data_IF_008521494473
#
_entry.id   IF_008521494473
#
_cell.length_a   1.000
_cell.length_b   1.000
_cell.length_c   1.000
_cell.angle_alpha   90.00
_cell.angle_beta   90.00
_cell.angle_gamma   90.00
#
_symmetry.space_group_name_H-M   'P 1'
#
loop_
_entity.id
_entity.type
_entity.pdbx_description
1 polymer ?
#
# COMPACT_ATOMS: atom_id res chain seq x y z
N UNK A 1 25.33 9.32 -19.98
CA UNK A 1 24.95 9.10 -18.45
C UNK A 1 23.31 9.23 -18.55
N UNK A 2 22.63 8.71 -17.63
CA UNK A 2 21.51 7.99 -17.93
C UNK A 2 20.41 9.31 -17.84
N UNK A 3 19.84 9.74 -19.08
CA UNK A 3 18.56 10.84 -18.38
C UNK A 3 17.86 10.29 -17.38
N UNK A 4 17.32 10.46 -16.30
CA UNK A 4 16.82 10.03 -15.05
C UNK A 4 15.44 10.65 -15.54
N UNK A 5 14.67 10.11 -16.25
CA UNK A 5 13.42 10.76 -16.93
C UNK A 5 12.51 11.48 -15.39
N UNK A 6 12.82 12.23 -15.20
CA UNK A 6 11.86 12.66 -13.78
C UNK A 6 10.37 12.67 -14.75
N UNK A 7 9.66 11.91 -13.78
CA UNK A 7 8.43 11.86 -14.24
C UNK A 7 7.24 13.14 -13.78
N UNK A 8 6.39 13.76 -14.85
CA UNK A 8 5.94 14.75 -14.31
C UNK A 8 4.93 14.41 -13.16
N UNK A 9 4.33 15.05 -12.19
CA UNK A 9 3.60 15.02 -11.35
C UNK A 9 2.63 13.90 -11.65
N UNK A 10 1.63 14.60 -12.55
CA UNK A 10 0.09 13.00 -12.89
C UNK A 10 0.94 12.25 -13.57
N UNK A 11 1.80 11.87 -13.75
CA UNK A 11 3.04 10.84 -14.22
C UNK A 11 2.85 10.07 -12.75
N UNK A 12 3.48 10.12 -12.18
CA UNK A 12 3.50 10.02 -10.44
C UNK A 12 2.25 9.57 -9.90
N UNK A 13 1.68 10.63 -10.04
CA UNK A 13 0.33 10.03 -9.49
C UNK A 13 -0.67 9.01 -10.49
N UNK A 14 -0.45 8.82 -11.93
CA UNK A 14 -1.23 7.83 -11.77
C UNK A 14 -0.23 6.11 -12.34
N UNK A 15 0.63 6.11 -11.82
CA UNK A 15 1.92 5.03 -11.17
C UNK A 15 1.12 4.88 -9.82
N UNK A 16 1.27 5.70 -8.72
CA UNK A 16 0.79 5.34 -7.69
C UNK A 16 -0.38 4.66 -7.38
N UNK A 17 -1.33 5.34 -7.75
CA UNK A 17 -2.85 4.69 -8.33
C UNK A 17 -3.02 3.63 -9.01
N UNK A 18 -2.31 3.10 -9.54
CA UNK A 18 -1.97 2.10 -10.34
C UNK A 18 -2.07 0.87 -9.21
N UNK A 19 -0.36 1.14 -8.65
CA UNK A 19 -0.10 0.14 -7.68
C UNK A 19 -0.96 0.00 -6.42
N UNK A 20 -1.67 1.23 -5.92
CA UNK A 20 -2.71 0.75 -5.22
C UNK A 20 -3.78 0.41 -5.46
N UNK A 21 -4.29 0.35 -6.84
CA UNK A 21 -5.06 -0.73 -7.76
C UNK A 21 -4.71 -2.47 -7.50
N UNK A 22 -3.59 -2.43 -7.72
CA UNK A 22 -2.82 -3.62 -7.82
C UNK A 22 -2.72 -4.29 -6.36
N UNK A 23 -2.49 -3.35 -5.11
CA UNK A 23 -2.83 -3.97 -3.72
C UNK A 23 -3.77 -3.82 -3.61
N UNK A 24 -5.06 -3.15 -3.73
CA UNK A 24 -6.54 -3.97 -3.51
C UNK A 24 -6.62 -5.08 -4.10
N UNK A 25 -6.32 -5.56 -5.68
CA UNK A 25 -6.23 -6.87 -5.86
C UNK A 25 -5.67 -7.77 -5.29
N UNK A 26 -4.88 -7.47 -4.41
CA UNK A 26 -4.06 -8.51 -3.25
C UNK A 26 -4.89 -8.81 -2.38
N UNK A 27 -5.06 -7.66 -1.50
CA UNK A 27 -6.38 -7.17 -0.49
C UNK A 27 -7.39 -8.30 -0.78
N UNK A 28 -8.13 -8.12 -1.62
CA UNK A 28 -9.33 -8.21 -1.76
C UNK A 28 -9.28 -10.76 -1.84
N UNK A 29 -7.83 -10.73 -2.48
CA UNK A 29 -7.63 -12.03 -1.78
C UNK A 29 -7.52 -12.93 -0.40
N UNK A 30 -6.75 -11.85 0.45
CA UNK A 30 -6.82 -12.01 1.66
C UNK A 30 -7.05 -11.73 2.62
N UNK A 31 -7.85 -10.85 2.61
CA UNK A 31 -8.96 -9.95 3.60
C UNK A 31 -10.43 -10.12 3.03
N UNK A 32 -11.31 -9.76 4.07
CA UNK A 32 -12.99 -9.72 3.71
C UNK A 32 -13.19 -8.48 3.30
N UNK A 33 -14.31 -8.52 2.20
CA UNK A 33 -14.83 -7.47 1.44
C UNK A 33 -15.14 -6.05 1.93
N UNK A 34 -15.58 -6.25 3.16
CA UNK A 34 -15.46 -4.86 4.22
C UNK A 34 -14.42 -4.25 4.49
N UNK A 35 -13.10 -4.77 4.65
CA UNK A 35 -12.15 -4.34 5.05
C UNK A 35 -11.15 -3.96 3.64
N UNK A 36 -11.20 -4.60 2.67
CA UNK A 36 -10.78 -3.78 1.06
C UNK A 36 -11.89 -2.73 0.52
N UNK A 37 -13.20 -2.43 1.21
CA UNK A 37 -14.08 -1.62 0.64
C UNK A 37 -13.54 0.06 1.87
N UNK A 38 -13.15 -0.64 2.82
CA UNK A 38 -12.45 0.79 3.69
C UNK A 38 -11.55 1.43 2.77
N UNK A 39 -10.29 0.38 2.65
CA UNK A 39 -9.23 1.10 1.68
C UNK A 39 -9.70 1.79 0.75
N UNK A 40 -10.40 0.86 -0.31
CA UNK A 40 -11.12 1.73 -1.84
C UNK A 40 -11.71 2.61 -1.28
N UNK A 41 -12.15 2.94 -0.05
CA UNK A 41 -12.67 4.71 -0.16
C UNK A 41 -12.08 5.58 -0.18
N UNK A 42 -10.61 5.60 0.09
CA UNK A 42 -9.38 6.39 0.44
C UNK A 42 -8.75 6.39 -0.97
N UNK A 43 -8.67 5.32 -1.45
CA UNK A 43 -8.13 5.41 -3.10
C UNK A 43 -9.31 5.61 -3.82
N UNK A 44 -10.36 5.94 -3.79
CA UNK A 44 -11.43 6.53 -4.88
C UNK A 44 -11.19 7.83 -4.42
N UNK A 45 -10.78 8.57 -3.82
CA UNK A 45 -10.95 10.07 -3.48
C UNK A 45 -9.80 10.50 -3.61
N UNK A 46 -8.23 9.71 -4.01
CA UNK A 46 -7.31 10.41 -3.71
C UNK A 46 -6.47 10.33 -2.56
N UNK A 47 -6.91 9.76 -1.68
CA UNK A 47 -6.33 9.88 -0.33
C UNK A 47 -5.04 8.78 0.02
N UNK A 48 -4.36 8.29 -1.06
CA UNK A 48 -3.44 7.82 -1.07
C UNK A 48 -2.55 6.92 -0.13
N UNK A 49 -1.78 8.60 0.83
CA UNK A 49 -1.11 7.66 1.84
C UNK A 49 -2.06 7.18 3.34
N UNK A 50 -3.17 7.87 3.33
CA UNK A 50 -4.22 7.48 4.42
C UNK A 50 -4.73 5.75 3.90
N UNK A 51 -4.76 5.69 2.40
CA UNK A 51 -5.54 4.31 2.14
C UNK A 51 -4.31 3.34 2.33
N UNK A 52 -2.78 3.50 2.58
CA UNK A 52 -1.61 2.39 2.71
C UNK A 52 -1.38 2.42 4.33
N UNK A 53 -1.99 3.54 4.89
CA UNK A 53 -2.00 3.58 6.77
C UNK A 53 -3.19 2.72 6.64
N UNK A 54 -4.27 2.45 6.24
CA UNK A 54 -5.30 1.66 6.42
C UNK A 54 -4.88 0.23 6.58
N UNK A 55 -4.37 0.11 5.20
CA UNK A 55 -3.99 -1.03 4.73
C UNK A 55 -3.14 -2.30 6.00
N UNK A 56 -2.14 -1.31 6.34
CA UNK A 56 -1.07 -1.35 7.69
C UNK A 56 -1.69 -1.95 9.03
N UNK A 57 -2.57 -0.90 8.89
CA UNK A 57 -3.32 -0.99 10.37
C UNK A 57 -4.23 -2.11 10.25
N UNK A 58 -5.08 -2.44 9.69
CA UNK A 58 -5.73 -3.67 9.23
C UNK A 58 -5.17 -4.81 9.77
N UNK A 59 -3.77 -5.27 8.82
CA UNK A 59 -3.24 -6.35 9.20
C UNK A 59 -2.47 -6.26 10.71
N UNK A 60 -2.35 -5.18 11.41
CA UNK A 60 -2.35 -5.23 12.68
C UNK A 60 -3.17 -5.54 13.56
N UNK A 61 -4.27 -4.69 13.45
CA UNK A 61 -5.10 -5.17 14.01
C UNK A 61 -6.02 -5.88 14.22
N UNK A 62 -6.18 -6.85 12.91
CA UNK A 62 -6.70 -8.07 13.37
C UNK A 62 -5.82 -8.96 13.68
N UNK A 63 -4.41 -8.88 13.56
CA UNK A 63 -3.64 -9.90 13.86
C UNK A 63 -3.29 -10.91 12.51
N UNK A 64 -3.87 -10.57 11.35
CA UNK A 64 -3.71 -11.11 9.77
C UNK A 64 -2.07 -11.35 9.62
N UNK A 65 -1.41 -12.08 9.12
CA UNK A 65 -0.32 -12.39 8.31
C UNK A 65 -0.41 -11.51 6.84
N UNK A 66 0.33 -10.63 6.89
CA UNK A 66 0.72 -9.87 5.89
C UNK A 66 1.32 -10.86 4.81
N UNK A 67 0.96 -11.06 3.64
CA UNK A 67 1.35 -12.22 2.65
C UNK A 67 3.28 -11.51 2.08
N UNK A 68 3.99 -12.28 1.37
CA UNK A 68 5.08 -11.72 1.13
C UNK A 68 5.02 -10.79 -0.08
N UNK A 69 4.08 -11.23 -0.93
CA UNK A 69 3.72 -10.25 -2.07
C UNK A 69 2.73 -8.79 -1.67
N UNK A 70 2.60 -8.74 -0.75
CA UNK A 70 1.69 -7.90 0.24
C UNK A 70 2.77 -7.08 0.15
N UNK A 71 3.52 -7.41 1.33
CA UNK A 71 4.42 -6.82 2.06
C UNK A 71 5.57 -5.95 0.87
N UNK A 72 5.78 -6.64 -0.44
CA UNK A 72 6.28 -6.08 -1.20
C UNK A 72 5.93 -4.92 -2.42
N UNK A 73 4.38 -4.67 -2.25
CA UNK A 73 3.81 -4.01 -2.83
C UNK A 73 3.23 -2.50 -1.80
N UNK A 74 3.23 -3.29 -0.31
CA UNK A 74 2.95 -1.96 0.46
C UNK A 74 4.53 -1.05 0.73
N UNK A 75 5.39 -1.47 0.70
CA UNK A 75 7.05 -1.03 0.64
C UNK A 75 7.04 -0.73 -0.63
N UNK A 76 7.02 -0.73 -2.03
CA UNK A 76 7.37 0.24 -3.45
C UNK A 76 6.38 1.37 -3.00
N UNK A 77 4.74 1.03 -2.51
CA UNK A 77 3.88 2.05 -2.15
C UNK A 77 4.83 3.18 -1.78
N UNK A 78 5.06 2.85 -0.27
CA UNK A 78 5.69 3.52 0.43
C UNK A 78 6.56 4.17 0.19
N UNK A 79 7.74 3.83 -0.73
CA UNK A 79 8.69 4.45 -1.10
C UNK A 79 8.05 5.56 -1.90
N UNK A 80 7.62 5.47 -3.36
CA UNK A 80 7.14 6.07 -3.89
C UNK A 80 6.53 7.20 -2.97
N UNK A 81 5.88 7.58 -2.03
CA UNK A 81 4.88 8.27 -1.80
C UNK A 81 5.88 9.30 -0.56
N UNK A 82 7.13 8.75 -0.29
CA UNK A 82 8.11 8.90 1.00
C UNK A 82 7.27 8.39 2.08
N UNK A 83 6.50 7.79 2.09
CA UNK A 83 6.15 7.34 3.47
C UNK A 83 7.15 6.33 3.92
N UNK A 84 7.25 6.62 5.62
CA UNK A 84 8.26 5.78 6.65
C UNK A 84 7.53 4.57 7.01
N UNK A 85 6.95 3.12 6.09
CA UNK A 85 6.08 2.43 7.06
C UNK A 85 7.27 0.86 7.33
N UNK A 86 8.41 1.56 7.10
CA UNK A 86 9.64 0.02 7.30
C UNK A 86 9.56 0.06 9.17
N UNK A 87 9.15 0.89 9.87
CA UNK A 87 9.07 0.07 11.12
C UNK A 87 7.58 -0.68 11.54
N UNK A 88 6.34 -0.46 10.91
CA UNK A 88 5.71 -1.40 10.94
C UNK A 88 5.46 -2.73 9.72
N UNK A 89 6.47 -3.02 8.92
CA UNK A 89 6.75 -3.80 8.45
C UNK A 89 7.74 -5.20 9.16
N UNK A 90 8.28 -4.27 10.34
CA UNK A 90 9.38 -5.54 11.32
C UNK A 90 8.18 -6.09 12.02
N UNK A 91 7.03 -5.81 12.40
CA UNK A 91 6.11 -6.66 13.02
C UNK A 91 6.12 -8.09 12.99
N UNK A 92 6.63 -8.99 12.34
CA UNK A 92 6.52 -10.55 11.94
C UNK A 92 6.62 -11.35 13.04
N UNK A 93 8.02 -10.96 13.53
CA UNK A 93 8.19 -12.28 14.88
C UNK A 93 8.72 -11.45 16.29
N UNK A 94 7.72 -11.37 17.53
CA UNK A 94 8.24 -11.95 18.69
C UNK A 94 7.77 -13.17 19.34
N UNK A 95 8.08 -14.02 18.88
CA UNK A 95 8.35 -15.23 19.94
C UNK A 95 9.29 -15.30 20.50
#
# INVERSE_FOLDING_TARGET
MSELGILSLSEQLSVTERQLENLLGLLDKCLSEDLVQEVRQFVDVGEYGLALETVIGIFLEENIPIPEVVRSEIKECSERMGLEVSSFLRGGKAS
#
